data_IF_626450745420
#
_entry.id   IF_626450745420
#
_cell.length_a   1.000
_cell.length_b   1.000
_cell.length_c   1.000
_cell.angle_alpha   90.00
_cell.angle_beta   90.00
_cell.angle_gamma   90.00
#
_symmetry.space_group_name_H-M   'P 1'
#
loop_
_entity.id
_entity.type
_entity.pdbx_description
1 polymer ?
#
# COMPACT_ATOMS: atom_id res chain seq x y z
N UNK A 1 -1.25 -38.43 -8.05
CA UNK A 1 -0.91 -37.39 -7.24
C UNK A 1 -2.56 -36.69 -6.77
N UNK A 2 -3.42 -36.97 -5.86
CA UNK A 2 -4.59 -36.36 -5.45
C UNK A 2 -4.37 -35.36 -4.49
N UNK A 3 -4.75 -34.13 -5.70
CA UNK A 3 -5.07 -32.98 -5.49
C UNK A 3 -6.31 -33.00 -4.06
N UNK A 4 -5.96 -32.55 -2.77
CA UNK A 4 -6.59 -32.03 -1.97
C UNK A 4 -6.76 -30.75 -2.04
N UNK A 5 -8.27 -30.27 -2.18
CA UNK A 5 -8.55 -28.58 -2.18
C UNK A 5 -8.72 -27.89 -0.84
N UNK A 6 -8.46 -26.90 -0.83
CA UNK A 6 -8.14 -26.06 0.54
C UNK A 6 -9.49 -25.55 0.52
N UNK A 7 -10.53 -25.82 1.22
CA UNK A 7 -11.92 -25.26 0.64
C UNK A 7 -11.93 -24.03 1.50
N UNK A 8 -11.32 -23.91 2.36
CA UNK A 8 -11.33 -22.89 3.32
C UNK A 8 -10.32 -21.50 3.21
N UNK A 9 -9.27 -21.96 2.26
CA UNK A 9 -8.93 -20.63 1.36
C UNK A 9 -9.56 -20.57 0.13
N UNK A 10 -9.87 -21.33 -0.23
CA UNK A 10 -11.51 -21.06 -1.11
C UNK A 10 -12.13 -19.83 -1.04
N UNK A 11 -12.74 -20.49 -0.17
CA UNK A 11 -13.86 -19.03 0.66
C UNK A 11 -13.17 -17.74 1.30
N UNK A 12 -11.72 -17.89 1.38
CA UNK A 12 -11.21 -16.66 1.85
C UNK A 12 -10.82 -15.88 0.66
N UNK A 13 -10.48 -15.99 -0.51
CA UNK A 13 -10.40 -15.70 -1.94
C UNK A 13 -11.80 -15.22 -1.91
N UNK A 14 -12.76 -16.04 -2.06
CA UNK A 14 -13.98 -15.40 -2.42
C UNK A 14 -14.40 -14.09 -1.65
N UNK A 15 -14.36 -14.37 0.20
CA UNK A 15 -14.69 -13.40 0.64
C UNK A 15 -13.77 -11.82 0.66
N UNK A 16 -12.44 -12.02 -0.14
CA UNK A 16 -11.53 -10.89 -0.03
C UNK A 16 -11.71 -10.31 -1.92
N UNK A 17 -12.93 -10.83 -2.58
CA UNK A 17 -13.58 -9.99 -3.95
C UNK A 17 -13.00 -11.30 -4.79
N UNK A 18 -12.79 -12.46 -4.98
CA UNK A 18 -12.20 -13.42 -5.78
C UNK A 18 -13.43 -14.05 -5.91
N UNK A 19 -14.71 -13.56 -5.73
CA UNK A 19 -16.14 -14.91 -5.72
C UNK A 19 -16.15 -15.58 -7.03
N UNK A 20 -15.57 -14.55 -8.66
CA UNK A 20 -16.24 -15.40 -9.42
C UNK A 20 -14.97 -16.53 -9.92
N UNK A 21 -14.19 -16.83 -9.40
CA UNK A 21 -12.92 -18.00 -9.56
C UNK A 21 -13.22 -18.99 -10.12
N UNK A 22 -14.54 -19.57 -9.64
CA UNK A 22 -15.18 -21.15 -9.77
C UNK A 22 -15.74 -21.02 -11.45
N UNK A 23 -15.72 -20.14 -11.73
CA UNK A 23 -16.43 -19.75 -13.09
C UNK A 23 -15.19 -19.78 -14.26
N UNK A 24 -14.38 -20.01 -14.15
CA UNK A 24 -13.07 -19.98 -15.11
C UNK A 24 -12.68 -22.01 -15.64
N UNK A 25 -12.95 -22.08 -17.03
CA UNK A 25 -12.90 -23.11 -17.58
C UNK A 25 -11.40 -23.17 -18.57
N UNK A 26 -10.70 -22.46 -17.95
CA UNK A 26 -9.15 -22.79 -18.65
C UNK A 26 -8.90 -22.26 -19.88
N UNK A 27 -9.77 -21.24 -20.94
CA UNK A 27 -9.27 -20.51 -21.94
C UNK A 27 -8.18 -20.38 -22.72
N UNK A 28 -7.79 -19.33 -21.58
CA UNK A 28 -6.54 -18.99 -22.19
C UNK A 28 -6.22 -17.48 -22.41
N UNK A 29 -7.72 -17.04 -23.01
CA UNK A 29 -7.77 -15.55 -23.28
C UNK A 29 -7.00 -14.52 -22.25
N UNK A 30 -6.98 -14.72 -20.98
CA UNK A 30 -6.50 -13.70 -20.03
C UNK A 30 -4.94 -13.47 -20.20
N UNK A 31 -4.37 -15.23 -20.72
CA UNK A 31 -3.01 -14.84 -20.46
C UNK A 31 -2.50 -14.44 -22.10
N UNK A 32 -3.33 -14.81 -22.91
CA UNK A 32 -3.05 -13.98 -24.18
C UNK A 32 -3.01 -12.49 -24.59
N UNK A 33 -4.42 -12.15 -23.83
CA UNK A 33 -4.26 -10.23 -23.96
C UNK A 33 -3.47 -10.08 -22.74
N UNK A 34 -2.27 -10.59 -21.94
CA UNK A 34 -1.78 -9.53 -21.06
C UNK A 34 -0.60 -9.21 -21.57
N UNK A 35 -0.10 -8.21 -21.85
CA UNK A 35 1.42 -7.30 -21.98
C UNK A 35 2.23 -7.65 -21.24
N UNK A 36 1.95 -8.08 -19.77
CA UNK A 36 2.90 -8.63 -19.11
C UNK A 36 3.24 -10.15 -19.02
N UNK A 37 2.33 -10.96 -19.21
CA UNK A 37 2.17 -12.63 -19.47
C UNK A 37 3.67 -12.43 -20.52
N UNK A 38 4.50 -13.43 -19.43
CA UNK A 38 5.55 -13.98 -20.79
C UNK A 38 5.49 -15.36 -21.51
N UNK A 39 5.70 -15.32 -22.68
CA UNK A 39 5.28 -17.00 -23.50
C UNK A 39 5.88 -18.27 -22.61
N UNK A 40 7.19 -18.27 -21.85
CA UNK A 40 7.34 -18.86 -21.51
C UNK A 40 6.79 -19.39 -20.19
N UNK A 41 6.21 -18.65 -19.50
CA UNK A 41 5.15 -18.78 -18.31
C UNK A 41 3.95 -17.79 -18.20
N UNK A 42 3.14 -18.42 -18.61
CA UNK A 42 2.04 -17.35 -19.27
C UNK A 42 1.07 -17.41 -18.03
N UNK A 43 0.65 -15.98 -17.15
CA UNK A 43 -0.45 -15.66 -16.13
C UNK A 43 -1.65 -15.00 -16.98
N UNK A 44 -2.49 -14.59 -15.97
CA UNK A 44 -2.99 -15.49 -15.17
C UNK A 44 -3.79 -17.03 -15.53
N UNK A 45 -3.84 -17.76 -16.31
CA UNK A 45 -4.39 -19.30 -16.48
C UNK A 45 -4.48 -19.80 -15.12
N UNK A 46 -2.79 -20.04 -15.05
CA UNK A 46 -2.05 -21.40 -13.68
C UNK A 46 -3.09 -20.94 -12.80
N UNK A 47 -3.05 -19.51 -12.63
CA UNK A 47 -3.35 -18.76 -11.25
C UNK A 47 -5.16 -18.50 -10.70
N UNK A 48 -5.51 -18.77 -11.73
CA UNK A 48 -7.41 -19.18 -11.97
C UNK A 48 -7.38 -20.69 -11.38
N UNK A 49 -7.02 -21.45 -11.98
CA UNK A 49 -7.36 -22.93 -11.66
C UNK A 49 -6.64 -23.23 -10.29
N UNK A 50 -5.38 -22.54 -9.67
CA UNK A 50 -4.89 -22.89 -8.59
C UNK A 50 -5.88 -22.54 -7.18
N UNK A 51 -6.28 -20.69 -7.76
CA UNK A 51 -7.14 -20.48 -7.09
C UNK A 51 -9.04 -21.51 -6.71
N UNK A 52 -9.10 -22.40 -7.95
CA UNK A 52 -10.59 -22.72 -7.87
C UNK A 52 -9.97 -24.28 -7.26
N UNK A 53 -8.92 -24.52 -7.28
CA UNK A 53 -8.51 -25.69 -6.66
C UNK A 53 -8.07 -25.82 -5.08
N UNK A 54 -8.15 -24.39 -4.90
CA UNK A 54 -7.48 -24.22 -3.40
C UNK A 54 -6.26 -24.79 -3.40
N UNK A 55 -5.22 -24.34 -4.19
CA UNK A 55 -3.70 -24.78 -4.45
C UNK A 55 -3.24 -23.43 -3.39
N UNK A 56 -3.44 -23.49 -1.97
CA UNK A 56 -2.88 -22.48 -1.14
C UNK A 56 -1.21 -21.79 -1.40
N UNK A 57 -0.93 -22.91 -1.17
CA UNK A 57 1.14 -23.17 -1.07
C UNK A 57 1.65 -23.14 -2.44
N UNK A 58 0.85 -23.62 -3.68
CA UNK A 58 1.53 -22.65 -4.84
C UNK A 58 1.15 -21.32 -5.05
N UNK A 59 -0.23 -20.80 -4.78
CA UNK A 59 -0.37 -19.37 -5.22
C UNK A 59 -0.25 -18.30 -4.28
N UNK A 60 0.29 -18.60 -2.95
CA UNK A 60 0.99 -17.72 -2.24
C UNK A 60 2.23 -17.41 -2.48
N UNK A 61 2.63 -17.79 -2.86
CA UNK A 61 4.19 -18.07 -3.28
C UNK A 61 4.73 -17.80 -4.77
N UNK A 62 3.77 -17.66 -5.77
CA UNK A 62 3.35 -17.71 -6.89
C UNK A 62 4.36 -15.71 -7.18
N UNK A 63 5.14 -15.74 -8.18
CA UNK A 63 5.96 -14.02 -8.07
C UNK A 63 4.29 -13.61 -9.23
N UNK A 64 3.93 -14.41 -9.75
CA UNK A 64 2.93 -13.79 -10.85
C UNK A 64 1.50 -12.91 -10.52
N UNK A 65 1.30 -13.24 -9.29
CA UNK A 65 0.20 -12.70 -8.40
C UNK A 65 0.65 -10.77 -8.53
N UNK A 66 1.84 -10.74 -8.00
CA UNK A 66 2.56 -9.55 -7.98
C UNK A 66 3.22 -8.59 -8.97
N UNK A 67 3.51 -9.53 -9.97
CA UNK A 67 4.07 -9.19 -11.37
C UNK A 67 2.34 -8.25 -12.12
N UNK A 68 1.40 -8.83 -11.49
CA UNK A 68 0.17 -8.63 -11.89
C UNK A 68 0.23 -7.21 -11.26
N UNK A 69 -0.08 -5.92 -12.01
CA UNK A 69 -0.45 -4.58 -11.90
C UNK A 69 -2.26 -4.49 -11.62
N UNK A 70 -2.89 -5.22 -11.78
CA UNK A 70 -4.61 -5.28 -11.59
C UNK A 70 -5.11 -4.32 -12.75
N UNK A 71 -4.65 -4.04 -14.40
CA UNK A 71 -4.89 -3.99 -15.21
C UNK A 71 -6.40 -4.00 -15.46
N UNK A 72 -7.08 -5.39 -15.53
CA UNK A 72 -7.99 -5.44 -15.54
C UNK A 72 -8.58 -6.04 -17.14
N UNK A 73 -7.60 -6.09 -18.20
CA UNK A 73 -7.17 -6.53 -19.05
C UNK A 73 -8.29 -7.98 -19.53
N UNK A 74 -7.45 -8.72 -18.79
CA UNK A 74 -7.84 -10.34 -18.28
C UNK A 74 -9.49 -10.17 -17.81
N UNK A 75 -9.95 -9.27 -16.87
CA UNK A 75 -11.44 -9.41 -16.62
C UNK A 75 -11.99 -9.02 -17.81
N UNK A 76 -11.94 -7.85 -18.43
CA UNK A 76 -12.67 -7.49 -19.65
C UNK A 76 -13.08 -8.19 -20.74
N UNK A 77 -11.93 -9.01 -20.97
CA UNK A 77 -11.62 -9.63 -22.46
C UNK A 77 -12.49 -11.46 -21.52
N UNK A 78 -12.88 -11.60 -20.47
CA UNK A 78 -12.81 -13.17 -20.17
C UNK A 78 -14.02 -13.42 -20.34
N UNK A 79 -14.66 -14.31 -21.44
CA UNK A 79 -15.81 -14.81 -21.76
C UNK A 79 -16.99 -15.34 -20.96
N UNK A 80 -16.44 -16.01 -19.63
CA UNK A 80 -17.00 -16.21 -18.62
C UNK A 80 -17.17 -15.38 -17.61
N UNK A 81 -17.00 -14.29 -17.48
CA UNK A 81 -16.91 -13.17 -16.36
C UNK A 81 -16.38 -13.86 -14.88
N UNK A 82 -14.99 -14.67 -15.14
CA UNK A 82 -14.68 -14.88 -14.37
C UNK A 82 -13.09 -13.90 -13.68
N UNK A 83 -13.48 -12.87 -13.95
CA UNK A 83 -12.31 -11.78 -13.16
C UNK A 83 -11.35 -11.96 -12.81
N UNK A 84 -10.22 -12.35 -13.55
CA UNK A 84 -9.14 -12.98 -12.99
C UNK A 84 -8.22 -11.87 -12.75
N UNK A 85 -8.52 -10.70 -12.95
CA UNK A 85 -7.87 -9.14 -12.31
C UNK A 85 -8.07 -8.92 -10.88
N UNK A 86 -9.63 -9.06 -10.34
CA UNK A 86 -10.09 -10.00 -8.98
C UNK A 86 -9.76 -10.48 -8.36
N UNK A 87 -9.65 -12.05 -9.02
CA UNK A 87 -9.06 -12.46 -7.99
C UNK A 87 -8.00 -12.96 -7.75
N UNK A 88 -6.77 -12.40 -8.97
CA UNK A 88 -5.52 -11.91 -8.11
C UNK A 88 -5.25 -10.85 -7.55
N UNK A 89 -6.39 -10.10 -7.01
CA UNK A 89 -6.64 -9.02 -6.21
C UNK A 89 -6.91 -9.50 -4.98
N UNK A 90 -7.71 -10.34 -4.78
CA UNK A 90 -8.23 -11.39 -3.48
C UNK A 90 -7.06 -12.14 -3.10
N UNK A 91 -6.53 -12.72 -3.91
CA UNK A 91 -5.08 -13.50 -3.94
C UNK A 91 -4.23 -12.84 -3.14
N UNK A 92 -3.53 -11.30 -4.09
CA UNK A 92 -2.63 -10.75 -3.26
C UNK A 92 -3.00 -10.10 -1.60
N UNK A 93 -4.36 -10.02 -1.70
CA UNK A 93 -4.56 -9.59 -0.19
C UNK A 93 -4.51 -10.78 0.99
N UNK A 94 -4.75 -12.36 0.72
CA UNK A 94 -4.47 -13.33 0.94
C UNK A 94 -2.80 -13.41 1.45
N UNK A 95 -2.52 -13.03 0.97
CA UNK A 95 -0.86 -13.31 0.58
C UNK A 95 -0.11 -12.40 1.74
N UNK A 96 -0.87 -10.73 1.62
CA UNK A 96 -0.55 -10.17 2.61
C UNK A 96 -0.62 -10.81 4.28
N UNK A 97 -2.07 -11.72 4.66
CA UNK A 97 -2.50 -11.86 5.38
C UNK A 97 -1.37 -13.06 5.88
N UNK A 98 -1.20 -14.01 4.91
CA UNK A 98 -0.18 -14.55 5.32
C UNK A 98 0.81 -14.50 5.54
N UNK A 99 1.92 -13.22 5.00
CA UNK A 99 3.25 -12.79 5.46
C UNK A 99 3.33 -12.00 6.42
N UNK A 100 2.42 -11.14 6.81
CA UNK A 100 2.39 -10.10 8.08
C UNK A 100 2.56 -10.67 9.46
N UNK A 101 2.85 -10.26 10.45
CA UNK A 101 3.15 -10.94 11.31
C UNK A 101 2.97 -9.88 12.82
N UNK A 102 2.00 -10.21 13.35
CA UNK A 102 1.01 -10.81 13.97
C UNK A 102 -0.15 -11.26 12.62
N UNK A 103 -0.55 -12.50 12.68
CA UNK A 103 -1.51 -13.03 11.95
C UNK A 103 -3.10 -12.10 12.18
N UNK A 104 -3.70 -12.02 13.65
CA UNK A 104 -4.54 -11.64 14.23
C UNK A 104 -4.55 -9.97 13.87
N UNK A 105 -3.39 -9.19 13.71
CA UNK A 105 -3.34 -8.22 13.52
C UNK A 105 -4.16 -7.88 12.26
N UNK A 106 -3.89 -8.66 11.25
CA UNK A 106 -3.73 -8.94 9.72
C UNK A 106 -5.04 -9.40 9.20
N UNK A 107 -5.55 -10.30 9.98
CA UNK A 107 -7.17 -10.61 10.02
C UNK A 107 -7.85 -9.55 10.67
N UNK A 108 -7.69 -8.66 11.44
CA UNK A 108 -8.50 -7.44 11.86
C UNK A 108 -8.39 -6.75 10.76
N UNK A 109 -7.28 -5.71 10.02
CA UNK A 109 -7.47 -5.10 9.02
C UNK A 109 -8.29 -5.47 7.68
N UNK A 110 -7.99 -6.62 7.60
CA UNK A 110 -8.87 -6.80 6.30
C UNK A 110 -10.16 -7.20 6.69
N UNK A 111 -10.77 -7.36 7.62
CA UNK A 111 -12.08 -7.17 7.96
C UNK A 111 -12.62 -5.82 8.69
N UNK A 112 -14.28 -5.15 7.49
CA UNK A 112 -14.45 -4.17 8.12
C UNK A 112 -15.34 -3.98 9.80
N UNK A 113 -15.25 -5.21 10.56
CA UNK A 113 -16.03 -4.85 11.19
C UNK A 113 -15.10 -4.51 12.35
N UNK A 114 -13.72 -4.76 12.09
CA UNK A 114 -13.08 -4.67 13.69
C UNK A 114 -12.41 -2.74 13.02
N UNK A 115 -12.82 -2.06 11.92
CA UNK A 115 -12.43 -0.68 11.46
C UNK A 115 -12.40 0.37 12.96
N UNK A 116 -14.16 0.24 13.49
CA UNK A 116 -14.05 1.16 14.44
C UNK A 116 -12.75 0.89 15.72
N UNK A 117 -12.42 -0.68 16.11
CA UNK A 117 -11.48 -0.62 16.91
C UNK A 117 -10.01 -0.30 16.60
N UNK A 118 -9.67 -0.32 15.11
CA UNK A 118 -8.59 0.09 14.83
C UNK A 118 -8.32 1.27 14.44
N UNK A 119 -9.35 2.28 14.33
CA UNK A 119 -9.52 3.25 14.64
C UNK A 119 -9.23 4.28 16.21
N UNK A 120 -9.47 3.47 17.05
CA UNK A 120 -9.97 3.95 18.40
C UNK A 120 -8.60 3.39 19.19
N UNK A 121 -7.84 2.65 18.27
CA UNK A 121 -6.42 2.28 18.89
C UNK A 121 -5.66 3.88 19.23
N UNK A 122 -5.50 4.15 18.08
CA UNK A 122 -4.68 5.48 17.74
C UNK A 122 -4.89 6.94 18.09
N UNK A 123 -6.27 7.03 18.20
CA UNK A 123 -7.20 8.06 18.92
C UNK A 123 -6.85 7.72 20.45
N UNK A 124 -7.06 6.80 21.04
CA UNK A 124 -7.19 6.75 22.36
C UNK A 124 -5.38 6.71 22.89
N UNK A 125 -4.28 6.14 22.08
CA UNK A 125 -3.23 6.29 22.12
C UNK A 125 -2.55 7.74 22.22
N UNK A 126 -2.71 8.76 20.75
CA UNK A 126 -2.53 10.46 20.92
C UNK A 126 -2.76 10.76 21.59
N UNK A 127 -4.69 10.68 21.67
CA UNK A 127 -4.84 11.48 22.98
C UNK A 127 -4.46 11.55 24.38
N UNK A 128 -4.20 10.04 24.69
CA UNK A 128 -3.79 9.62 26.12
C UNK A 128 -2.61 10.55 26.32
N UNK A 129 -1.68 10.32 25.04
CA UNK A 129 -0.15 11.20 25.54
C UNK A 129 -0.45 12.62 25.64
N UNK A 130 -0.92 13.18 24.98
CA UNK A 130 -1.29 14.67 24.67
C UNK A 130 -2.02 15.33 26.24
N UNK A 131 -3.04 14.19 26.95
CA UNK A 131 -3.45 14.53 27.82
C UNK A 131 -2.43 14.54 29.08
N UNK A 132 -1.56 13.36 29.20
CA UNK A 132 -0.28 13.44 30.08
C UNK A 132 0.85 14.00 29.92
N UNK A 133 1.10 14.18 28.53
CA UNK A 133 2.35 14.90 28.56
C UNK A 133 2.08 15.97 27.60
N UNK A 134 1.26 16.66 27.78
CA UNK A 134 0.93 17.88 26.51
C UNK A 134 -0.38 18.50 26.96
N UNK A 135 -0.44 19.37 25.67
CA UNK A 135 -1.65 20.40 25.78
C UNK A 135 -2.32 20.52 24.74
N UNK A 136 -4.00 19.98 24.41
CA UNK A 136 -4.08 19.68 23.40
C UNK A 136 -4.50 21.09 23.01
N UNK A 137 -4.76 22.06 23.11
CA UNK A 137 -5.02 23.66 23.58
C UNK A 137 -4.00 24.55 23.30
N UNK A 138 -2.64 24.61 23.02
CA UNK A 138 -1.76 25.53 23.96
C UNK A 138 -2.18 27.35 23.01
N UNK A 139 -1.94 28.17 24.26
CA UNK A 139 -2.07 29.14 24.11
C UNK A 139 -1.08 29.87 23.36
N UNK A 140 -1.77 30.94 22.92
CA UNK A 140 -0.98 32.34 22.00
C UNK A 140 -1.15 31.41 19.85
N UNK A 141 0.20 31.56 19.38
CA UNK A 141 0.19 31.66 18.37
C UNK A 141 0.39 30.14 17.58
N UNK A 142 -0.49 29.16 16.66
CA UNK A 142 -0.54 28.46 16.32
C UNK A 142 0.48 27.79 16.03
N UNK A 143 1.30 26.49 16.90
CA UNK A 143 2.33 25.75 16.31
C UNK A 143 2.12 24.04 17.42
N UNK A 144 2.17 23.54 15.99
CA UNK A 144 1.30 21.77 16.47
C UNK A 144 2.52 21.22 17.87
N UNK A 145 4.12 21.95 17.68
CA UNK A 145 5.05 21.22 18.54
C UNK A 145 4.55 21.39 19.86
N UNK A 146 3.97 22.42 19.99
CA UNK A 146 3.44 23.05 21.81
C UNK A 146 2.63 21.56 22.29
N UNK A 147 1.52 21.04 21.10
CA UNK A 147 0.59 20.38 22.16
C UNK A 147 0.99 19.29 22.36
N UNK A 148 2.50 18.72 21.98
CA UNK A 148 3.30 17.51 22.44
C UNK A 148 4.59 17.97 23.10
N UNK A 149 4.71 18.70 24.16
CA UNK A 149 5.84 18.99 24.91
C UNK A 149 6.50 18.50 26.45
N UNK A 150 7.28 17.41 26.68
CA UNK A 150 8.97 17.93 25.78
C UNK A 150 8.78 17.00 24.33
N UNK A 151 9.65 17.39 23.38
CA UNK A 151 10.27 16.87 22.47
C UNK A 151 11.12 15.58 22.26
N UNK A 152 10.33 14.01 22.65
CA UNK A 152 10.84 13.35 21.81
C UNK A 152 9.26 12.45 21.58
N UNK A 153 8.34 12.90 22.46
CA UNK A 153 7.11 11.71 22.79
C UNK A 153 6.26 11.66 21.27
N UNK A 154 6.38 12.97 20.76
CA UNK A 154 5.87 12.29 19.00
C UNK A 154 6.55 11.31 18.12
N UNK A 155 7.85 12.22 18.16
CA UNK A 155 8.94 10.88 17.84
C UNK A 155 9.32 9.70 18.23
N UNK A 156 9.09 9.48 19.46
CA UNK A 156 8.65 7.77 19.78
C UNK A 156 7.52 7.17 19.44
N UNK A 157 6.49 7.70 19.32
CA UNK A 157 5.16 6.92 18.96
C UNK A 157 5.31 6.99 17.80
N UNK A 158 5.50 7.54 16.75
CA UNK A 158 5.97 7.74 15.10
C UNK A 158 7.16 7.29 14.49
N UNK A 159 8.50 7.32 14.97
CA UNK A 159 9.44 6.21 14.87
C UNK A 159 9.15 4.74 14.84
N UNK A 160 8.32 4.69 16.11
CA UNK A 160 8.19 3.27 17.49
C UNK A 160 7.13 2.86 15.96
N UNK A 161 5.82 3.10 15.65
CA UNK A 161 4.85 2.83 14.38
C UNK A 161 5.54 2.53 13.04
N UNK A 162 6.65 3.26 12.79
CA UNK A 162 7.53 3.06 11.44
C UNK A 162 8.59 1.97 11.95
N UNK A 163 9.23 1.62 12.50
CA UNK A 163 10.09 1.09 13.21
C UNK A 163 9.29 -0.37 13.03
N UNK A 164 8.14 -0.23 13.59
CA UNK A 164 7.28 -1.92 14.13
C UNK A 164 7.33 -2.45 12.65
N UNK A 165 5.94 -1.53 11.74
CA UNK A 165 6.06 -1.79 10.38
C UNK A 165 7.12 -2.35 9.53
N UNK A 166 8.57 -1.56 9.45
CA UNK A 166 10.07 -2.42 8.83
C UNK A 166 9.94 -3.20 9.32
N UNK A 167 10.16 -3.87 10.81
CA UNK A 167 10.40 -5.06 11.34
C UNK A 167 9.21 -6.01 10.96
N UNK A 168 7.80 -5.38 10.61
CA UNK A 168 6.71 -6.60 10.14
C UNK A 168 7.13 -6.93 8.54
N UNK A 169 7.29 -5.79 7.80
CA UNK A 169 7.83 -6.16 6.39
C UNK A 169 8.86 -6.76 6.27
N UNK A 170 10.10 -6.68 7.21
CA UNK A 170 11.84 -6.89 6.85
C UNK A 170 10.94 -8.78 7.06
N UNK A 171 10.32 -9.14 8.05
CA UNK A 171 10.02 -10.77 8.32
C UNK A 171 9.02 -11.37 7.11
N UNK A 172 8.07 -10.49 6.86
CA UNK A 172 7.20 -10.59 5.44
C UNK A 172 7.94 -10.74 4.21
N UNK A 173 9.21 -9.99 3.86
CA UNK A 173 9.49 -10.12 2.70
C UNK A 173 10.71 -11.62 2.73
N UNK A 174 11.59 -12.05 4.17
CA UNK A 174 11.95 -12.87 4.13
C UNK A 174 11.48 -14.46 4.51
N UNK A 175 10.34 -14.07 4.75
CA UNK A 175 9.41 -15.70 4.87
C UNK A 175 8.98 -15.61 2.99
N UNK A 176 8.64 -15.07 2.52
CA UNK A 176 8.27 -14.88 1.17
C UNK A 176 9.31 -15.17 -0.08
N UNK A 177 10.35 -14.52 0.60
CA UNK A 177 11.42 -15.16 -0.77
C UNK A 177 12.32 -16.65 -0.18
N UNK A 178 11.87 -16.86 1.29
CA UNK A 178 12.23 -18.32 1.38
C UNK A 178 11.19 -19.26 0.33
N UNK A 179 9.90 -19.13 0.15
CA UNK A 179 8.47 -19.76 -0.50
C UNK A 179 9.24 -19.37 -1.69
N UNK A 180 9.38 -18.31 -2.63
CA UNK A 180 9.75 -18.14 -3.98
C UNK A 180 11.02 -18.93 -4.48
N UNK A 181 11.95 -18.68 -3.33
CA UNK A 181 13.54 -19.34 -3.99
C UNK A 181 13.90 -21.06 -3.32
N UNK A 182 12.82 -21.44 -3.94
CA UNK A 182 12.57 -23.01 -3.60
C UNK A 182 12.87 -24.01 -5.33
N UNK A 183 13.37 -25.14 -5.03
CA UNK A 183 13.63 -25.77 -6.30
C UNK A 183 12.23 -25.89 -7.17
N UNK A 184 12.19 -26.06 -8.80
CA UNK A 184 13.75 -25.89 -9.48
C UNK A 184 13.98 -24.40 -9.80
N UNK A 185 13.56 -23.34 -9.15
CA UNK A 185 13.80 -22.22 -9.18
C UNK A 185 14.48 -21.09 -8.17
N UNK A 186 16.16 -21.87 -8.03
CA UNK A 186 16.82 -21.69 -7.00
C UNK A 186 17.86 -20.43 -8.08
N UNK A 187 17.47 -19.19 -7.04
CA UNK A 187 17.96 -17.94 -6.83
C UNK A 187 19.28 -18.08 -6.07
N UNK A 188 20.66 -18.25 -6.64
CA UNK A 188 21.73 -17.68 -6.29
C UNK A 188 22.31 -16.35 -6.10
N UNK A 189 21.99 -15.71 -5.17
CA UNK A 189 22.58 -14.47 -5.03
C UNK A 189 23.81 -14.10 -5.36
N UNK A 190 24.15 -13.95 -6.81
CA UNK A 190 25.31 -13.25 -7.65
C UNK A 190 25.75 -12.11 -7.32
N UNK A 191 27.30 -11.35 -7.85
CA UNK A 191 27.14 -9.91 -7.74
C UNK A 191 26.76 -8.87 -8.15
N UNK A 192 25.45 -9.29 -9.13
CA UNK A 192 24.75 -8.58 -9.95
C UNK A 192 22.94 -7.98 -9.16
N UNK A 193 23.10 -8.35 -7.83
CA UNK A 193 21.76 -8.20 -7.14
C UNK A 193 21.61 -6.77 -7.07
N UNK A 194 22.54 -5.56 -6.73
CA UNK A 194 22.73 -4.39 -6.72
C UNK A 194 21.80 -3.77 -8.50
N UNK A 195 22.48 -4.09 -9.44
CA UNK A 195 22.11 -3.72 -10.16
C UNK A 195 20.59 -4.11 -10.70
N UNK A 196 20.44 -5.38 -10.64
CA UNK A 196 18.76 -5.96 -10.36
C UNK A 196 17.95 -4.73 -9.86
N UNK A 197 18.13 -4.56 -8.84
CA UNK A 197 17.56 -4.03 -7.77
C UNK A 197 17.39 -2.41 -8.42
N UNK A 198 18.70 -1.61 -8.80
CA UNK A 198 18.25 -0.01 -9.67
C UNK A 198 17.53 -0.58 -10.50
N UNK A 199 17.35 -1.37 -11.73
CA UNK A 199 16.66 -1.33 -12.37
C UNK A 199 14.86 -1.59 -12.16
N UNK A 200 15.25 -2.42 -11.10
CA UNK A 200 13.64 -2.47 -10.58
C UNK A 200 13.13 -1.22 -10.03
N UNK A 201 13.75 -0.53 -9.41
CA UNK A 201 13.59 0.51 -8.75
C UNK A 201 13.34 2.04 -10.23
N UNK A 202 13.98 1.66 -10.72
CA UNK A 202 13.63 2.30 -12.03
C UNK A 202 12.24 2.36 -12.45
N UNK A 203 12.08 1.17 -12.98
CA UNK A 203 10.40 0.56 -13.35
C UNK A 203 9.37 1.01 -12.50
N UNK A 204 9.87 1.16 -10.92
CA UNK A 204 8.72 1.38 -10.15
C UNK A 204 8.36 3.03 -10.51
N UNK A 205 9.86 3.39 -10.10
CA UNK A 205 9.54 5.08 -10.19
C UNK A 205 8.98 5.79 -11.58
N UNK A 206 8.92 4.85 -12.41
CA UNK A 206 8.64 5.85 -13.64
C UNK A 206 7.03 4.83 -14.03
N UNK A 207 6.88 3.85 -13.43
CA UNK A 207 5.19 3.15 -13.84
C UNK A 207 5.65 2.27 -15.18
N UNK A 208 6.82 1.89 -15.74
CA UNK A 208 7.27 1.54 -16.93
C UNK A 208 6.35 0.25 -17.52
N UNK A 209 5.93 -0.68 -16.53
CA UNK A 209 5.61 -1.64 -16.70
C UNK A 209 4.07 -1.61 -16.80
N UNK A 210 3.56 -0.83 -15.69
CA UNK A 210 2.41 -0.01 -15.33
C UNK A 210 1.43 0.18 -16.92
N UNK A 211 2.28 0.53 -17.54
CA UNK A 211 1.99 1.75 -19.03
C UNK A 211 1.90 0.48 -19.90
N UNK A 212 2.69 -0.43 -19.81
CA UNK A 212 2.38 -1.88 -20.94
C UNK A 212 0.74 -1.53 -20.98
N UNK A 213 -0.38 -1.47 -20.12
CA UNK A 213 -1.34 -1.92 -19.96
C UNK A 213 -2.65 -1.04 -20.30
N UNK A 214 -3.64 -1.21 -21.20
CA UNK A 214 -3.86 -0.56 -21.95
C UNK A 214 -5.46 -0.01 -21.74
N UNK A 215 -5.98 -1.18 -21.16
CA UNK A 215 -7.64 -0.76 -19.89
C UNK A 215 -7.48 0.48 -19.66
N UNK A 216 -6.49 0.68 -19.00
CA UNK A 216 -6.46 0.99 -17.58
C UNK A 216 -5.32 2.34 -17.52
N UNK A 217 -4.59 2.80 -18.79
CA UNK A 217 -3.62 3.64 -19.05
C UNK A 217 -3.85 5.02 -18.02
N UNK A 218 -5.01 5.40 -18.00
CA UNK A 218 -4.84 6.76 -16.93
C UNK A 218 -4.65 6.35 -15.84
N UNK A 219 -5.13 4.79 -15.13
CA UNK A 219 -4.73 4.96 -13.32
C UNK A 219 -3.55 4.75 -13.21
N UNK A 220 -2.22 4.68 -14.56
CA UNK A 220 -1.06 4.75 -13.95
C UNK A 220 -0.42 5.48 -13.55
N UNK A 221 -1.33 6.77 -14.72
CA UNK A 221 -1.20 8.37 -14.25
C UNK A 221 -1.72 8.51 -12.66
N UNK A 222 -2.64 8.78 -12.47
CA UNK A 222 -3.44 8.32 -11.42
C UNK A 222 -2.51 8.44 -10.00
N UNK A 223 -1.98 6.65 -10.17
CA UNK A 223 -1.51 5.97 -9.33
C UNK A 223 0.26 6.74 -8.88
N UNK A 224 0.76 7.34 -9.96
CA UNK A 224 1.55 7.66 -10.26
C UNK A 224 1.88 9.10 -9.54
N UNK A 225 0.65 9.91 -9.39
CA UNK A 225 1.06 10.88 -8.66
C UNK A 225 0.74 11.04 -7.61
N UNK A 226 -0.36 9.92 -6.63
CA UNK A 226 -0.44 9.22 -5.67
C UNK A 226 0.87 9.14 -4.85
N UNK A 227 1.94 8.20 -5.93
CA UNK A 227 2.91 7.36 -5.16
C UNK A 227 4.39 8.71 -5.02
N UNK A 228 4.06 9.71 -5.91
CA UNK A 228 5.01 10.37 -6.15
C UNK A 228 4.87 11.19 -5.23
N UNK A 229 3.84 12.36 -4.79
CA UNK A 229 2.98 12.99 -3.78
C UNK A 229 3.52 12.00 -2.44
N UNK A 230 3.09 10.92 -2.39
CA UNK A 230 3.59 10.24 -0.91
C UNK A 230 5.11 10.53 -0.74
N UNK A 231 5.65 9.91 -1.59
CA UNK A 231 7.58 9.92 -1.50
C UNK A 231 7.85 11.60 -1.26
N UNK A 232 7.64 12.28 -1.80
CA UNK A 232 7.74 13.80 -1.80
C UNK A 232 7.26 14.19 -0.39
N UNK A 233 5.97 14.01 0.30
CA UNK A 233 5.97 14.06 1.32
C UNK A 233 6.75 13.52 2.56
N UNK A 234 6.66 12.04 2.16
CA UNK A 234 7.93 11.21 2.89
C UNK A 234 9.03 11.71 3.49
N UNK A 235 9.69 12.37 2.96
CA UNK A 235 11.25 13.24 1.92
C UNK A 235 11.13 14.39 3.22
N UNK A 236 9.70 15.36 2.63
CA UNK A 236 9.84 16.75 3.71
C UNK A 236 9.72 16.21 5.20
N UNK A 237 8.85 15.36 5.66
CA UNK A 237 8.95 14.30 6.71
C UNK A 237 9.99 13.70 7.34
N UNK A 238 10.95 13.56 6.45
CA UNK A 238 12.48 12.95 7.11
C UNK A 238 13.72 14.18 7.46
N UNK A 239 13.37 15.11 6.02
CA UNK A 239 14.16 16.47 6.49
C UNK A 239 13.26 17.35 7.42
N UNK A 240 12.02 17.64 7.78
CA UNK A 240 11.56 18.01 8.81
C UNK A 240 12.15 17.28 10.10
N UNK A 241 12.54 16.07 10.40
CA UNK A 241 12.98 15.33 11.25
C UNK A 241 14.44 15.57 11.74
N UNK A 242 15.29 15.82 10.38
CA UNK A 242 16.71 16.49 10.36
C UNK A 242 16.81 17.59 10.81
N UNK A 243 16.01 18.40 10.66
CA UNK A 243 16.25 20.05 10.92
C UNK A 243 15.75 19.98 12.54
N UNK A 244 14.99 19.07 13.36
CA UNK A 244 14.76 18.73 14.35
C UNK A 244 16.49 18.47 15.27
N UNK A 245 16.69 17.01 15.15
CA UNK A 245 17.62 16.66 15.72
C UNK A 245 18.75 16.98 15.37
N UNK A 246 19.16 16.87 14.44
CA UNK A 246 20.66 17.49 13.79
C UNK A 246 21.18 19.30 13.65
N UNK A 247 20.19 19.82 13.03
CA UNK A 247 19.97 21.13 12.85
C UNK A 247 19.47 22.38 14.12
N UNK A 248 18.86 21.64 15.30
CA UNK A 248 17.94 22.16 15.89
C UNK A 248 17.09 23.48 16.03
N UNK A 249 16.23 23.11 14.40
CA UNK A 249 15.65 24.24 13.77
C UNK A 249 14.60 23.65 14.27
N UNK A 250 13.59 24.20 15.27
CA UNK A 250 12.67 24.58 15.48
C UNK A 250 11.16 24.40 14.13
N UNK A 251 10.08 24.21 14.61
CA UNK A 251 9.23 24.21 13.05
C UNK A 251 8.02 25.20 14.30
N UNK A 252 7.31 26.39 13.69
CA UNK A 252 6.90 26.04 12.10
C UNK A 252 8.09 26.95 11.16
N UNK A 253 8.19 26.11 10.13
CA UNK A 253 9.24 26.99 8.82
C UNK A 253 8.72 27.73 7.97
N UNK A 254 9.00 28.66 7.51
CA UNK A 254 8.43 29.79 7.17
C UNK A 254 8.51 29.04 5.05
N UNK A 255 7.67 29.80 4.92
CA UNK A 255 7.08 29.37 3.66
C UNK A 255 8.20 29.64 1.96
N UNK A 256 9.35 30.37 2.77
CA UNK A 256 10.42 30.44 1.71
C UNK A 256 11.69 29.16 2.23
N UNK A 257 11.06 28.62 2.81
CA UNK A 257 11.98 27.63 3.47
C UNK A 257 12.08 26.28 2.11
N UNK A 258 12.88 26.06 1.88
CA UNK A 258 13.45 24.06 1.11
C UNK A 258 12.16 23.53 1.22
N UNK A 259 12.03 23.17 2.12
CA UNK A 259 11.32 21.91 2.67
C UNK A 259 9.52 22.34 2.02
N UNK A 260 9.41 23.27 2.28
CA UNK A 260 8.14 24.01 1.71
C UNK A 260 7.60 23.74 0.45
N UNK A 261 9.18 24.29 -0.63
CA UNK A 261 8.89 24.36 -2.14
C UNK A 261 9.01 22.56 -2.47
N UNK A 262 9.24 21.78 -1.57
CA UNK A 262 9.07 20.48 -2.35
C UNK A 262 7.57 19.75 -1.29
N UNK A 263 7.08 20.24 -0.11
CA UNK A 263 5.99 20.17 0.35
C UNK A 263 4.78 20.42 0.05
N UNK A 264 4.96 21.62 -0.70
CA UNK A 264 3.35 21.72 -0.96
C UNK A 264 3.14 21.43 -3.24
N UNK A 265 3.90 20.96 -3.41
CA UNK A 265 3.53 20.15 -4.96
C UNK A 265 3.56 18.98 -4.59
N UNK A 266 4.13 18.51 -3.58
CA UNK A 266 3.56 16.71 -3.10
C UNK A 266 2.69 17.01 -2.55
N UNK A 267 1.84 17.60 -1.72
CA UNK A 267 0.46 17.63 -1.05
C UNK A 267 -0.18 17.80 -2.60
N UNK A 268 -0.58 18.78 -3.32
CA UNK A 268 -0.88 18.95 -4.51
C UNK A 268 -0.85 17.79 -5.07
N UNK A 269 0.18 17.24 -5.35
CA UNK A 269 -0.09 16.20 -5.82
C UNK A 269 -0.44 14.46 -5.67
N UNK A 270 -0.13 14.82 -4.59
CA UNK A 270 -1.00 14.02 -3.27
C UNK A 270 -2.86 13.77 -3.31
N UNK A 271 -3.35 14.81 -2.87
CA UNK A 271 -4.44 15.07 -3.29
C UNK A 271 -5.28 15.25 -4.66
N UNK A 272 -4.60 15.46 -5.64
CA UNK A 272 -4.85 15.49 -6.83
C UNK A 272 -5.31 13.63 -7.28
N UNK A 273 -3.71 13.17 -7.01
CA UNK A 273 -3.75 11.74 -7.36
C UNK A 273 -4.95 11.40 -6.44
N UNK A 274 -4.76 11.14 -5.22
CA UNK A 274 -5.99 10.39 -4.82
C UNK A 274 -7.28 10.36 -4.92
N UNK A 275 -7.67 12.14 -5.35
CA UNK A 275 -9.47 12.32 -6.32
C UNK A 275 -8.99 11.77 -7.02
N UNK A 276 -8.22 11.45 -8.23
CA UNK A 276 -8.55 10.53 -9.71
C UNK A 276 -8.63 9.35 -9.28
N UNK A 277 -7.90 8.65 -8.57
CA UNK A 277 -7.90 7.52 -7.95
C UNK A 277 -8.79 7.08 -7.53
N UNK A 278 -10.00 7.79 -6.40
CA UNK A 278 -11.17 7.89 -6.10
C UNK A 278 -12.02 7.72 -7.30
N UNK A 279 -12.18 8.57 -8.26
CA UNK A 279 -12.83 8.84 -9.35
C UNK A 279 -12.72 7.82 -10.45
N UNK A 280 -11.52 7.25 -10.48
CA UNK A 280 -11.58 6.28 -11.52
C UNK A 280 -11.93 5.03 -10.77
N UNK A 281 -12.02 4.59 -9.76
CA UNK A 281 -12.31 3.49 -8.68
C UNK A 281 -14.16 3.65 -8.94
N UNK A 282 -14.54 4.76 -9.17
CA UNK A 282 -16.51 4.57 -8.73
C UNK A 282 -16.67 4.35 -10.29
N UNK A 283 -15.69 5.10 -10.96
CA UNK A 283 -16.02 4.74 -12.60
C UNK A 283 -15.70 3.44 -13.55
N UNK A 284 -15.23 2.11 -12.82
CA UNK A 284 -14.74 1.04 -13.58
C UNK A 284 -15.22 0.74 -15.02
N UNK A 285 -14.40 0.51 -15.75
CA UNK A 285 -14.76 -0.08 -17.27
C UNK A 285 -15.86 -1.47 -16.63
N UNK A 286 -16.40 -1.31 -17.84
CA UNK A 286 -17.42 -2.78 -18.17
C UNK A 286 -16.79 -3.74 -17.89
N UNK A 287 -17.24 -4.52 -16.88
CA UNK A 287 -17.43 -5.79 -16.77
C UNK A 287 -16.22 -5.92 -15.13
N UNK A 288 -15.86 -5.10 -14.43
CA UNK A 288 -14.58 -4.61 -13.55
C UNK A 288 -15.52 -4.10 -12.36
N UNK A 289 -15.47 -4.70 -11.28
CA UNK A 289 -15.91 -4.27 -9.48
C UNK A 289 -15.11 -2.41 -9.30
N UNK A 290 -16.15 -2.01 -8.49
CA UNK A 290 -15.47 -0.74 -8.11
C UNK A 290 -14.22 -0.88 -6.44
N UNK A 291 -13.88 -2.58 -6.56
CA UNK A 291 -12.86 -3.08 -5.81
C UNK A 291 -13.73 -3.30 -4.00
N UNK A 292 -12.45 -4.07 -3.37
CA UNK A 292 -12.87 -4.65 -2.34
C UNK A 292 -12.91 -3.75 -0.86
N UNK A 293 -13.67 -3.84 0.19
CA UNK A 293 -13.39 -2.87 1.45
C UNK A 293 -11.82 -3.05 1.72
N UNK A 294 -10.82 -3.69 1.38
CA UNK A 294 -9.02 -3.57 1.66
C UNK A 294 -8.27 -2.59 0.52
N UNK A 295 -9.29 -2.84 -0.72
CA UNK A 295 -8.83 -1.97 -1.98
C UNK A 295 -9.31 -0.10 -0.90
N UNK A 296 -10.33 0.12 -0.84
CA UNK A 296 -10.82 1.21 -0.31
C UNK A 296 -10.34 1.38 1.16
N UNK A 297 -9.88 0.94 2.20
CA UNK A 297 -9.84 1.06 3.31
C UNK A 297 -8.45 2.01 2.83
N UNK A 298 -7.23 1.72 2.23
CA UNK A 298 -5.82 2.63 2.22
C UNK A 298 -6.05 4.10 1.36
N UNK A 299 -7.09 3.71 0.35
CA UNK A 299 -7.34 5.15 -0.29
C UNK A 299 -8.06 5.99 0.61
N UNK A 300 -9.03 5.45 1.79
CA UNK A 300 -9.76 6.41 2.50
C UNK A 300 -8.42 6.99 3.75
N UNK A 301 -7.77 6.12 3.84
CA UNK A 301 -6.63 6.58 4.89
C UNK A 301 -5.55 7.36 4.27
N UNK A 302 -5.37 7.26 2.65
CA UNK A 302 -4.67 8.19 2.39
C UNK A 302 -4.95 9.42 2.18
N UNK A 303 -6.26 9.36 1.38
CA UNK A 303 -7.80 10.62 1.49
C UNK A 303 -7.23 11.72 3.04
N UNK A 304 -7.40 10.56 3.83
CA UNK A 304 -7.83 11.26 5.61
C UNK A 304 -6.14 11.96 5.78
N UNK A 305 -4.95 11.11 5.33
CA UNK A 305 -3.76 12.22 5.70
C UNK A 305 -3.71 13.31 4.80
N UNK A 306 -4.08 13.25 3.45
CA UNK A 306 -3.60 14.24 2.59
C UNK A 306 -4.60 15.63 2.99
N UNK A 307 -5.86 15.57 3.14
CA UNK A 307 -6.99 16.13 3.64
C UNK A 307 -6.50 16.69 4.87
N UNK A 308 -6.36 16.27 5.71
CA UNK A 308 -6.19 16.91 6.89
C UNK A 308 -4.71 17.39 6.79
N UNK A 309 -3.93 16.77 6.32
CA UNK A 309 -2.45 17.88 6.25
C UNK A 309 -2.45 19.05 5.86
N UNK A 310 -3.42 19.24 4.54
CA UNK A 310 -3.35 20.16 4.15
C UNK A 310 -4.47 21.41 4.86
N UNK A 311 -5.40 20.92 5.49
CA UNK A 311 -5.69 21.52 6.49
C UNK A 311 -5.43 22.44 7.02
N UNK A 312 -4.29 21.38 7.83
CA UNK A 312 -3.57 21.97 8.79
C UNK A 312 -2.86 22.80 8.57
N UNK A 313 -2.29 22.84 7.37
CA UNK A 313 -1.67 24.41 6.93
C UNK A 313 -2.27 25.66 6.79
N UNK A 314 -3.52 25.21 6.12
CA UNK A 314 -4.48 26.21 6.02
C UNK A 314 -4.89 26.90 7.12
N UNK A 315 -5.22 26.35 8.11
CA UNK A 315 -6.00 26.22 9.37
C UNK A 315 -4.58 27.16 10.33
N UNK A 316 -3.29 26.62 10.43
CA UNK A 316 -2.61 27.10 10.73
C UNK A 316 -2.58 28.66 10.58
N UNK A 317 -1.97 29.08 8.89
CA UNK A 317 -2.31 30.10 8.38
C UNK A 317 -2.87 31.18 8.83
N UNK A 318 -4.12 30.77 9.04
CA UNK A 318 -5.40 31.43 9.23
C UNK A 318 -5.31 31.76 10.94
N UNK A 319 -5.01 31.13 11.47
CA UNK A 319 -4.32 31.37 13.11
C UNK A 319 -5.99 31.02 14.05
N UNK A 320 -6.96 29.84 12.96
CA UNK A 320 -8.16 29.35 13.54
C UNK A 320 -7.30 28.27 14.73
N UNK A 321 -6.66 28.53 16.17
CA UNK A 321 -6.53 27.57 17.26
C UNK A 321 -7.44 26.38 17.28
N UNK A 322 -8.81 26.89 17.78
CA UNK A 322 -10.18 26.16 17.89
C UNK A 322 -10.11 24.59 16.79
N UNK A 323 -9.44 25.44 15.78
CA UNK A 323 -9.84 23.88 14.61
C UNK A 323 -8.68 23.41 14.08
N UNK A 324 -7.48 23.99 14.13
CA UNK A 324 -6.09 23.46 14.07
C UNK A 324 -5.54 22.58 14.70
N UNK A 325 -5.97 22.91 15.96
CA UNK A 325 -5.66 21.57 16.69
C UNK A 325 -5.87 20.46 16.74
N UNK A 326 -6.93 20.01 16.90
CA UNK A 326 -8.22 18.97 16.57
C UNK A 326 -7.70 18.47 14.96
N UNK A 327 -7.75 19.09 14.12
CA UNK A 327 -7.30 19.11 13.20
C UNK A 327 -5.82 18.27 12.72
N UNK A 328 -5.16 19.15 13.54
CA UNK A 328 -3.32 18.43 13.51
C UNK A 328 -3.59 16.91 14.48
N UNK A 329 -4.68 17.13 14.99
CA UNK A 329 -4.57 15.60 16.22
C UNK A 329 -5.06 14.25 15.05
N UNK A 330 -6.15 14.81 14.40
CA UNK A 330 -6.72 13.77 13.73
C UNK A 330 -5.58 13.30 12.38
N UNK A 331 -4.77 14.37 12.06
CA UNK A 331 -3.77 14.18 10.90
C UNK A 331 -2.99 13.69 11.87
N UNK A 332 -2.28 13.44 12.96
CA UNK A 332 -1.10 12.29 13.44
C UNK A 332 -2.14 10.74 13.72
N UNK A 333 -3.17 11.28 14.02
CA UNK A 333 -4.12 9.53 14.03
C UNK A 333 -4.23 8.61 12.76
N UNK A 334 -4.70 9.55 11.67
CA UNK A 334 -4.56 9.30 10.36
C UNK A 334 -2.72 8.70 10.14
N UNK A 335 -2.02 9.57 10.47
CA UNK A 335 -0.06 9.32 10.07
C UNK A 335 -0.19 7.68 10.71
N UNK A 336 -0.41 7.61 12.05
CA UNK A 336 -0.09 6.72 12.89
C UNK A 336 -1.25 5.69 12.04
N UNK A 337 -1.89 5.26 11.82
CA UNK A 337 -3.00 4.30 11.40
C UNK A 337 -1.77 3.94 9.83
N UNK A 338 -1.90 4.56 9.12
CA UNK A 338 -1.29 4.59 7.95
C UNK A 338 0.48 3.36 8.04
N UNK A 339 1.23 4.06 9.18
CA UNK A 339 2.38 3.48 9.15
C UNK A 339 2.57 2.14 9.97
N UNK A 340 1.45 2.28 11.07
CA UNK A 340 1.22 0.79 12.30
C UNK A 340 0.64 0.00 11.37
N UNK A 341 -0.23 0.15 10.52
CA UNK A 341 -1.28 -0.66 9.77
C UNK A 341 -0.48 -0.97 8.10
N UNK A 342 0.37 -0.25 7.51
CA UNK A 342 1.51 -0.09 6.18
C UNK A 342 1.35 -1.30 5.82
N UNK A 343 2.24 -2.50 7.18
CA UNK A 343 2.28 -4.12 6.75
C UNK A 343 0.71 -4.78 6.45
N UNK A 344 -0.25 -4.60 6.84
CA UNK A 344 -1.36 -5.24 6.64
C UNK A 344 -2.32 -4.73 6.09
N UNK A 345 -2.07 -3.70 5.05
CA UNK A 345 -3.14 -3.14 4.37
C UNK A 345 -2.35 -3.38 2.87
N UNK A 346 -3.28 -2.98 1.86
CA UNK A 346 -2.71 -2.72 0.46
C UNK A 346 -1.63 -1.94 -0.02
N UNK A 347 -1.07 -0.97 1.02
CA UNK A 347 0.39 -0.47 0.78
C UNK A 347 1.53 -1.52 0.67
N UNK A 348 1.47 -2.77 1.48
CA UNK A 348 2.30 -4.03 1.12
C UNK A 348 2.62 -4.54 0.15
N UNK A 349 1.65 -3.97 -0.78
CA UNK A 349 2.11 -4.24 -2.38
C UNK A 349 3.03 -3.96 -2.81
N UNK A 350 3.78 -2.51 -2.24
CA UNK A 350 4.89 -2.00 -2.84
C UNK A 350 6.24 -2.71 -2.33
N UNK A 351 6.11 -3.78 -1.63
CA UNK A 351 7.31 -4.27 -0.72
C UNK A 351 7.17 -5.57 -1.49
N UNK A 352 5.75 -6.42 -1.59
CA UNK A 352 6.56 -7.97 -2.09
C UNK A 352 6.00 -7.69 -3.84
N UNK A 353 5.59 -7.20 -4.21
CA UNK A 353 6.21 -6.28 -5.60
C UNK A 353 7.59 -6.03 -6.21
N UNK A 354 8.31 -5.33 -5.46
CA UNK A 354 9.55 -5.43 -5.41
C UNK A 354 10.58 -6.41 -5.24
N UNK A 355 10.07 -7.70 -4.11
CA UNK A 355 10.41 -8.51 -4.02
C UNK A 355 10.15 -9.18 -5.47
N UNK A 356 9.22 -9.23 -6.03
CA UNK A 356 8.84 -10.24 -6.78
C UNK A 356 9.62 -10.02 -7.96
N UNK A 357 9.75 -8.62 -8.44
CA UNK A 357 10.72 -8.09 -9.56
C UNK A 357 11.57 -8.34 -9.93
N UNK A 358 12.62 -8.02 -8.29
CA UNK A 358 13.78 -8.93 -8.15
C UNK A 358 14.26 -9.83 -8.12
N UNK A 359 13.40 -10.76 -7.66
CA UNK A 359 13.31 -12.60 -7.89
C UNK A 359 13.11 -12.97 -9.35
N UNK A 360 12.04 -11.79 -10.10
CA UNK A 360 11.67 -12.27 -11.68
C UNK A 360 13.16 -12.19 -12.73
N UNK A 361 13.36 -10.88 -12.05
CA UNK A 361 14.58 -10.98 -12.49
C UNK A 361 16.21 -11.15 -12.58
N UNK A 362 16.18 -11.95 -11.40
CA UNK A 362 17.69 -12.83 -10.73
C UNK A 362 17.22 -14.18 -11.74
N UNK A 363 15.91 -14.64 -11.39
CA UNK A 363 15.69 -15.95 -11.74
C UNK A 363 15.17 -16.15 -13.13
N UNK A 364 15.93 -15.23 -13.82
CA UNK A 364 16.00 -15.03 -15.58
C UNK A 364 14.18 -15.66 -15.97
N UNK A 365 13.34 -14.65 -15.04
CA UNK A 365 12.01 -15.11 -15.59
C UNK A 365 11.12 -14.25 -16.58
N UNK A 366 12.09 -13.24 -16.94
CA UNK A 366 11.67 -11.94 -18.00
C UNK A 366 12.58 -12.07 -19.25
#
# INVERSE_FOLDING_TARGET
MVVKPDIEFIKRIQSAGGESLKKCFQCATCSVVCNLSPDSRPFPRKEMIWASWGLKDQLVRDPDIWLCHFCGDCTAYCPRGAKPGEVLGAVRQVAIEHYSTPTFLAEMVNDPKYLLFLIAFPLILIGAAIHYFGNFSPEGPVVYSKMLKPWPYVDFIFLGAAAYAVAVFAKGVMAYWQDLNVNPWKVRLKENVWLAVAEVVKDILFHNRFRKCTTYFNRSTSHLLVFLGFVGLFIVTAWASSYEWIFHKESPYAITDPIKWLAIPSAISLLWGIWLVIRDRQNPPENAGPGSYFDWLLIWVIAAVAVTGALCLVLRWMGLATLAYPTYYLHLVSVFFLFFYAPYTKMAHMVYRATAMIYAKLAERE
#
